data_IF_829198685744
#
_entry.id   IF_829198685744
#
_cell.length_a   1.000
_cell.length_b   1.000
_cell.length_c   1.000
_cell.angle_alpha   90.00
_cell.angle_beta   90.00
_cell.angle_gamma   90.00
#
_symmetry.space_group_name_H-M   'P 1'
#
loop_
_entity.id
_entity.type
_entity.pdbx_description
1 polymer ?
#
# COMPACT_ATOMS: atom_id res chain seq x y z
N UNK A 1 2.63 -6.33 22.17
CA UNK A 1 3.48 -6.69 21.14
C UNK A 1 3.45 -5.63 19.69
N UNK A 2 3.27 -4.85 19.85
CA UNK A 2 2.65 -4.16 18.61
C UNK A 2 3.39 -2.60 18.23
N UNK A 3 3.89 -2.56 19.58
CA UNK A 3 4.37 -0.89 19.76
C UNK A 3 5.36 -0.41 19.00
N UNK A 4 5.89 -1.13 17.71
CA UNK A 4 6.76 -0.61 16.82
C UNK A 4 7.09 -1.05 15.53
N UNK A 5 5.45 -1.40 15.35
CA UNK A 5 5.35 -1.99 13.56
C UNK A 5 5.42 -0.94 12.44
N UNK A 6 4.89 0.40 12.64
CA UNK A 6 5.39 1.44 11.62
C UNK A 6 6.84 1.91 11.30
N UNK A 7 7.45 2.22 12.66
CA UNK A 7 9.07 2.64 12.45
C UNK A 7 9.96 1.31 12.21
N UNK A 8 9.84 0.09 12.14
CA UNK A 8 10.54 -0.93 11.25
C UNK A 8 10.37 -0.82 9.82
N UNK A 9 9.49 -1.08 9.57
CA UNK A 9 8.96 -0.88 8.11
C UNK A 9 9.74 0.52 7.51
N UNK A 10 9.49 1.52 8.14
CA UNK A 10 10.09 3.18 7.96
C UNK A 10 11.54 3.35 7.35
N UNK A 11 12.11 2.25 8.79
CA UNK A 11 13.58 2.53 8.50
C UNK A 11 14.08 1.04 7.27
N UNK A 12 13.17 0.05 7.22
CA UNK A 12 13.22 -1.17 6.07
C UNK A 12 13.21 -0.61 4.74
N UNK A 13 12.57 0.37 4.47
CA UNK A 13 12.04 1.10 3.01
C UNK A 13 13.67 1.61 2.06
N UNK A 14 13.83 0.12 1.93
CA UNK A 14 15.58 0.50 0.66
C UNK A 14 15.28 -0.65 -0.03
N UNK A 15 16.08 -0.75 -1.37
CA UNK A 15 16.13 -1.24 -1.97
C UNK A 15 16.56 -2.78 -1.41
N UNK A 16 15.69 -4.12 -2.15
CA UNK A 16 15.44 -5.27 -1.83
C UNK A 16 14.56 -5.54 0.00
N UNK A 17 14.19 -4.75 0.23
CA UNK A 17 12.98 -5.28 1.18
C UNK A 17 11.85 -5.05 0.70
N UNK A 18 11.18 -6.14 0.92
CA UNK A 18 9.55 -5.93 1.05
C UNK A 18 9.05 -5.13 0.52
N UNK A 19 8.58 -4.02 1.98
CA UNK A 19 8.38 -2.61 1.83
C UNK A 19 8.46 -1.85 0.88
N UNK A 20 9.83 -2.11 0.56
CA UNK A 20 10.42 -1.00 -0.55
C UNK A 20 9.60 -1.40 -1.87
N UNK A 21 9.62 -2.51 -2.43
CA UNK A 21 8.85 -3.46 -3.30
C UNK A 21 7.43 -2.52 -3.45
N UNK A 22 6.69 -3.39 -2.23
CA UNK A 22 5.26 -2.63 -2.44
C UNK A 22 4.91 -1.10 -2.35
N UNK A 23 6.17 -0.25 -1.73
CA UNK A 23 5.62 0.93 -1.99
C UNK A 23 5.77 1.74 -3.26
N UNK A 24 7.01 0.91 -4.34
CA UNK A 24 7.68 1.25 -5.18
C UNK A 24 6.36 0.87 -6.51
N UNK A 25 5.37 -0.01 -6.28
CA UNK A 25 4.41 -0.57 -7.08
C UNK A 25 3.71 0.58 -7.74
N UNK A 26 3.35 0.62 -9.52
CA UNK A 26 3.12 2.03 -10.19
C UNK A 26 1.32 1.80 -10.35
N UNK A 27 1.03 1.23 -9.23
CA UNK A 27 -1.06 1.08 -9.01
C UNK A 27 -1.18 3.01 -9.08
N UNK A 28 -0.71 3.34 -8.36
CA UNK A 28 -0.94 4.92 -8.29
C UNK A 28 -0.64 5.88 -10.20
N UNK A 29 0.70 5.19 -10.23
CA UNK A 29 0.51 5.67 -11.41
C UNK A 29 0.05 5.36 -12.61
N UNK A 30 -0.69 3.98 -13.18
CA UNK A 30 -1.49 3.33 -13.66
C UNK A 30 -3.15 4.18 -13.36
N UNK A 31 -3.52 4.40 -12.27
CA UNK A 31 -4.66 4.97 -11.64
C UNK A 31 -4.42 6.58 -12.09
N UNK A 32 -3.89 7.03 -12.80
CA UNK A 32 -3.29 8.32 -13.08
C UNK A 32 -4.42 9.26 -14.16
N UNK A 33 -5.37 8.04 -14.90
CA UNK A 33 -6.32 8.31 -15.46
C UNK A 33 -7.62 8.49 -15.30
N UNK A 34 -7.85 8.51 -13.56
CA UNK A 34 -8.75 8.52 -12.47
C UNK A 34 -8.69 10.35 -11.60
N UNK A 35 -7.65 11.11 -12.47
CA UNK A 35 -7.60 12.40 -11.35
C UNK A 35 -8.57 13.00 -11.95
N UNK A 36 -9.21 13.71 -12.66
CA UNK A 36 -10.34 14.14 -13.56
C UNK A 36 -11.74 13.90 -12.54
N UNK A 37 -11.89 12.50 -11.61
CA UNK A 37 -13.03 12.26 -10.63
C UNK A 37 -12.20 12.23 -9.82
N UNK A 38 -11.25 12.90 -8.56
CA UNK A 38 -11.03 13.25 -7.50
C UNK A 38 -9.59 12.10 -6.88
N UNK A 39 -9.14 12.16 -5.92
CA UNK A 39 -8.31 11.58 -5.65
C UNK A 39 -8.66 10.31 -4.89
N UNK A 40 -9.60 10.59 -4.04
CA UNK A 40 -10.53 9.07 -3.69
C UNK A 40 -11.20 8.35 -4.66
N UNK A 41 -11.50 8.61 -6.25
CA UNK A 41 -11.59 7.84 -6.90
C UNK A 41 -10.29 6.89 -7.58
N UNK A 42 -9.69 7.43 -7.83
CA UNK A 42 -8.07 7.44 -8.40
C UNK A 42 -7.43 6.18 -6.91
N UNK A 43 -7.68 6.98 -5.36
CA UNK A 43 -6.69 5.98 -4.55
C UNK A 43 -7.90 4.30 -4.78
N UNK A 44 -8.87 3.94 -5.08
CA UNK A 44 -9.86 3.09 -5.23
C UNK A 44 -9.59 2.15 -6.53
N UNK A 45 -8.90 2.97 -7.14
CA UNK A 45 -8.71 1.80 -8.21
C UNK A 45 -7.30 1.70 -8.76
N UNK A 46 -6.58 2.76 -7.71
CA UNK A 46 -4.88 2.27 -7.73
C UNK A 46 -5.11 0.87 -6.28
N UNK A 47 -6.16 1.12 -5.43
CA UNK A 47 -6.20 -0.29 -4.43
C UNK A 47 -6.25 -1.31 -5.30
N UNK A 48 -7.69 -1.69 -5.88
CA UNK A 48 -7.86 -2.29 -6.88
C UNK A 48 -6.87 -2.64 -7.87
N UNK A 49 -6.23 -2.13 -8.53
CA UNK A 49 -4.99 -2.72 -9.16
C UNK A 49 -3.78 -3.76 -8.25
N UNK A 50 -3.48 -2.65 -7.42
CA UNK A 50 -2.30 -3.37 -6.24
C UNK A 50 -2.62 -4.84 -6.06
N UNK A 51 -4.07 -4.57 -5.17
CA UNK A 51 -4.56 -5.97 -5.02
C UNK A 51 -4.50 -6.90 -5.88
N UNK A 52 -4.21 -7.06 -7.27
CA UNK A 52 -3.58 -7.91 -8.35
C UNK A 52 -2.29 -8.95 -7.80
N UNK A 53 -1.46 -7.68 -7.31
CA UNK A 53 0.18 -8.68 -7.24
C UNK A 53 0.31 -8.88 -5.30
N UNK A 54 -0.50 -8.05 -4.83
CA UNK A 54 -0.46 -7.91 -3.32
C UNK A 54 -1.44 -8.14 -2.22
N UNK A 55 -1.50 -8.87 -1.44
CA UNK A 55 -2.63 -9.51 -0.52
C UNK A 55 -3.02 -8.16 0.43
N UNK A 56 -3.69 -7.67 -0.55
CA UNK A 56 -4.27 -6.03 0.11
C UNK A 56 -5.99 -6.26 0.17
N UNK A 57 -6.19 -5.69 1.54
CA UNK A 57 -7.16 -6.15 1.90
C UNK A 57 -8.44 -5.18 1.35
N UNK A 58 -9.67 -4.93 1.14
CA UNK A 58 -10.58 -3.57 0.99
C UNK A 58 -10.98 -3.06 2.29
N UNK A 59 -10.60 -2.15 1.87
CA UNK A 59 -10.87 -1.14 3.08
C UNK A 59 -12.53 -0.91 3.64
N UNK A 60 -12.70 -1.86 4.90
CA UNK A 60 -14.43 -2.06 5.13
C UNK A 60 -15.04 -0.87 5.58
N UNK A 61 -14.51 -0.11 5.94
CA UNK A 61 -14.49 1.24 7.34
C UNK A 61 -13.63 2.25 6.57
N UNK A 62 -14.75 3.62 6.14
CA UNK A 62 -14.26 4.77 6.09
C UNK A 62 -12.83 5.17 7.68
N UNK A 63 -11.88 4.95 7.61
CA UNK A 63 -10.76 5.29 8.01
C UNK A 63 -9.78 6.40 7.96
N UNK A 64 -9.44 6.91 6.57
CA UNK A 64 -9.11 7.93 6.56
C UNK A 64 -8.78 7.47 4.68
N UNK A 65 -8.35 8.40 4.26
CA UNK A 65 -8.01 8.71 2.63
C UNK A 65 -6.46 8.53 2.69
N UNK A 66 -6.26 7.61 1.72
CA UNK A 66 -4.56 7.00 1.12
C UNK A 66 -4.26 5.64 2.28
N UNK A 67 -5.00 5.22 3.02
CA UNK A 67 -4.82 3.85 3.60
C UNK A 67 -4.89 2.73 3.16
N UNK A 68 -4.01 2.15 3.04
CA UNK A 68 -4.18 0.69 2.45
C UNK A 68 -3.93 -0.75 3.90
N UNK A 69 -4.86 -1.73 3.79
CA UNK A 69 -4.59 -2.75 4.91
C UNK A 69 -3.70 -4.01 3.78
N UNK A 70 -2.40 -4.59 4.40
CA UNK A 70 -1.96 -5.14 3.51
C UNK A 70 -1.76 -6.52 4.95
N UNK A 71 -1.25 -7.76 4.52
CA UNK A 71 -0.75 -8.87 5.03
C UNK A 71 0.54 -8.44 5.80
N UNK A 72 0.67 -8.95 6.82
CA UNK A 72 1.92 -8.61 7.48
C UNK A 72 3.35 -9.09 7.03
N UNK A 73 3.34 -10.73 6.46
CA UNK A 73 4.07 -11.64 6.12
C UNK A 73 4.65 -10.96 4.71
N UNK A 74 3.58 -9.71 3.99
CA UNK A 74 4.12 -9.51 2.09
C UNK A 74 4.79 -8.62 2.62
N UNK A 75 4.88 -8.04 3.60
CA UNK A 75 6.02 -6.59 3.46
C UNK A 75 7.08 -6.58 5.33
N UNK A 76 7.20 -7.62 5.67
CA UNK A 76 8.10 -7.99 6.91
C UNK A 76 9.33 -7.73 6.29
N UNK A 77 9.75 -7.15 7.36
CA UNK A 77 11.22 -7.51 6.60
C UNK A 77 12.60 -8.51 6.87
N UNK A 78 12.70 -8.92 5.33
CA UNK A 78 13.12 -10.14 5.10
C UNK A 78 14.72 -10.52 5.85
N UNK A 79 14.96 -9.40 7.03
CA UNK A 79 16.02 -9.94 7.67
C UNK A 79 16.21 -9.49 9.59
#
# INVERSE_FOLDING_TARGET
MAERLPKALIHRNVPGEPIHQFLADAAWERASGWDPHGPRVRWRHALEDLARDWPVHPQQRRLADNFVTVDWQAVAPAS
#
